data_IF_693541513638
#
_entry.id   IF_693541513638
#
_cell.length_a   1.000
_cell.length_b   1.000
_cell.length_c   1.000
_cell.angle_alpha   90.00
_cell.angle_beta   90.00
_cell.angle_gamma   90.00
#
_symmetry.space_group_name_H-M   'P 1'
#
loop_
_entity.id
_entity.type
_entity.pdbx_description
1 polymer ?
#
# COMPACT_ATOMS: atom_id res chain seq x y z
N UNK A 1 1.37 -13.69 0.27
CA UNK A 1 1.77 -12.76 1.35
C UNK A 1 3.15 -12.39 1.80
N UNK A 2 3.37 -11.56 1.76
CA UNK A 2 4.89 -11.89 2.73
C UNK A 2 5.13 -11.98 4.65
N UNK A 3 3.75 -11.93 5.05
CA UNK A 3 4.17 -12.57 6.18
C UNK A 3 4.21 -13.62 6.99
N UNK A 4 3.82 -14.57 5.62
CA UNK A 4 4.29 -15.88 6.04
C UNK A 4 5.90 -16.51 5.34
N UNK A 5 6.75 -15.22 5.04
CA UNK A 5 7.76 -15.99 4.54
C UNK A 5 8.93 -14.63 4.56
N UNK A 6 8.64 -13.47 5.81
CA UNK A 6 9.13 -12.51 6.30
C UNK A 6 10.48 -12.73 6.03
N UNK A 7 10.39 -13.70 7.64
CA UNK A 7 11.65 -14.22 7.82
C UNK A 7 13.36 -14.78 6.79
N UNK A 8 12.25 -15.64 5.87
CA UNK A 8 13.53 -16.27 4.61
C UNK A 8 13.77 -14.73 3.74
N UNK A 9 12.82 -13.82 3.60
CA UNK A 9 12.89 -12.84 3.11
C UNK A 9 13.89 -11.49 3.59
N UNK A 10 13.99 -11.71 4.89
CA UNK A 10 15.13 -11.03 6.05
C UNK A 10 16.28 -11.74 6.01
N UNK A 11 16.45 -13.38 5.80
CA UNK A 11 17.65 -14.16 5.54
C UNK A 11 18.57 -13.78 4.15
N UNK A 12 17.67 -13.81 3.47
CA UNK A 12 17.71 -13.27 1.92
C UNK A 12 18.75 -11.88 1.40
N UNK A 13 17.82 -11.23 2.33
CA UNK A 13 18.62 -9.53 2.50
C UNK A 13 20.01 -9.68 2.77
N UNK A 14 19.86 -10.77 4.11
CA UNK A 14 21.42 -10.40 4.53
C UNK A 14 22.75 -10.88 3.94
N UNK A 15 21.88 -12.37 3.30
CA UNK A 15 23.28 -13.51 2.66
C UNK A 15 23.56 -12.01 1.62
N UNK A 16 22.63 -11.73 0.84
CA UNK A 16 22.78 -10.51 -0.45
C UNK A 16 23.70 -9.06 0.08
N UNK A 17 23.90 -8.84 1.44
CA UNK A 17 24.77 -7.76 2.02
C UNK A 17 23.48 -6.39 1.45
N UNK A 18 22.26 -6.79 1.42
CA UNK A 18 21.44 -5.51 1.49
C UNK A 18 20.36 -5.12 2.60
N UNK A 19 21.58 -4.22 3.31
CA UNK A 19 21.08 -3.75 4.51
C UNK A 19 20.14 -2.81 4.87
N UNK A 20 20.05 -2.07 3.99
CA UNK A 20 18.76 -1.43 3.99
C UNK A 20 17.06 -2.11 3.67
N UNK A 21 17.21 -2.87 3.36
CA UNK A 21 16.75 -4.11 2.46
C UNK A 21 15.92 -4.89 3.76
N UNK A 22 17.01 -5.51 4.44
CA UNK A 22 17.18 -6.14 5.90
C UNK A 22 16.50 -5.26 7.01
N UNK A 23 16.62 -3.76 6.82
CA UNK A 23 16.08 -2.84 8.03
C UNK A 23 14.71 -2.93 7.71
N UNK A 24 14.53 -2.84 6.44
CA UNK A 24 12.99 -2.04 6.27
C UNK A 24 11.67 -3.42 6.35
N UNK A 25 12.31 -4.58 6.11
CA UNK A 25 12.16 -5.45 6.37
C UNK A 25 11.75 -6.21 7.82
N UNK A 26 12.54 -5.90 8.70
CA UNK A 26 12.63 -5.97 10.07
C UNK A 26 11.32 -5.00 10.68
N UNK A 27 11.77 -3.79 9.99
CA UNK A 27 10.12 -3.13 10.60
C UNK A 27 8.59 -3.04 10.16
N UNK A 28 8.82 -4.19 8.69
CA UNK A 28 7.37 -4.88 8.27
C UNK A 28 7.16 -5.83 9.57
N UNK A 29 8.18 -6.59 9.63
CA UNK A 29 7.60 -7.35 10.21
C UNK A 29 7.35 -7.57 12.16
N UNK A 30 7.67 -6.02 12.19
CA UNK A 30 7.43 -5.49 13.78
C UNK A 30 5.88 -5.26 13.96
N UNK A 31 5.49 -4.55 12.71
CA UNK A 31 4.36 -3.86 12.42
C UNK A 31 3.39 -4.96 11.82
N UNK A 32 3.42 -5.73 12.04
CA UNK A 32 2.69 -7.30 11.63
C UNK A 32 2.76 -7.97 13.01
N UNK A 33 3.76 -8.05 14.27
CA UNK A 33 4.00 -8.27 15.20
C UNK A 33 2.67 -7.61 15.84
N UNK A 34 3.06 -6.61 15.50
CA UNK A 34 1.95 -5.38 16.66
C UNK A 34 0.28 -5.73 16.78
N UNK A 35 -0.16 -5.95 15.01
CA UNK A 35 -1.37 -6.27 14.99
C UNK A 35 -1.66 -7.60 15.64
N UNK A 36 -0.34 -8.64 15.74
CA UNK A 36 -1.01 -9.72 16.19
C UNK A 36 -1.55 -10.00 17.57
N UNK A 37 -0.50 -8.69 18.31
CA UNK A 37 -0.78 -9.06 19.62
C UNK A 37 -1.68 -7.94 20.62
N UNK A 38 -2.29 -7.10 18.59
CA UNK A 38 -3.25 -6.20 19.45
C UNK A 38 -4.78 -7.26 19.51
N UNK A 39 -5.59 -5.91 20.47
CA UNK A 39 -6.83 -6.75 20.70
C UNK A 39 -7.53 -6.88 19.03
N UNK A 40 -7.39 -6.48 18.10
CA UNK A 40 -8.40 -6.61 17.00
C UNK A 40 -7.72 -8.06 16.43
N UNK A 41 -5.99 -8.56 16.45
CA UNK A 41 -5.82 -9.40 15.52
C UNK A 41 -5.42 -10.25 16.94
N UNK A 42 -5.78 -10.27 17.98
CA UNK A 42 -5.25 -11.42 18.74
C UNK A 42 -5.94 -12.53 18.71
N UNK A 43 -5.18 -13.71 18.33
CA UNK A 43 -5.63 -15.01 18.14
C UNK A 43 -6.29 -15.45 16.42
N UNK A 44 -5.73 -14.02 15.52
CA UNK A 44 -6.53 -14.33 14.41
C UNK A 44 -4.93 -14.31 13.29
N UNK A 45 -5.28 -15.10 12.19
CA UNK A 45 -4.21 -15.32 10.94
C UNK A 45 -4.32 -14.12 10.09
N UNK A 46 -3.27 -13.20 9.96
CA UNK A 46 -3.08 -11.94 8.82
C UNK A 46 -3.59 -12.53 7.63
N UNK A 47 -4.71 -11.73 7.21
CA UNK A 47 -5.03 -12.39 5.48
C UNK A 47 -4.22 -10.73 4.83
N UNK A 48 -4.72 -11.29 3.30
CA UNK A 48 -4.19 -10.50 2.69
C UNK A 48 -4.44 -8.85 2.45
N UNK A 49 -5.44 -8.93 2.64
CA UNK A 49 -6.10 -6.80 2.88
C UNK A 49 -5.52 -6.87 4.40
N UNK A 50 -5.27 -7.38 5.43
CA UNK A 50 -4.87 -6.51 6.72
C UNK A 50 -3.19 -6.40 6.30
N UNK A 51 -2.79 -7.35 5.58
CA UNK A 51 -1.47 -7.26 5.38
C UNK A 51 -1.07 -6.25 4.10
N UNK A 52 -1.70 -5.89 3.08
CA UNK A 52 -1.90 -4.63 2.54
C UNK A 52 -2.14 -3.91 3.16
N UNK A 53 -3.34 -3.55 3.64
CA UNK A 53 -3.22 -2.24 4.41
C UNK A 53 -2.43 -1.53 5.62
N UNK A 54 -1.86 -2.58 6.76
CA UNK A 54 -0.59 -2.34 7.07
C UNK A 54 0.82 -1.78 6.27
N UNK A 55 1.20 -2.36 5.13
CA UNK A 55 1.75 -1.82 4.30
C UNK A 55 1.33 -0.37 3.58
N UNK A 56 0.61 0.01 3.05
CA UNK A 56 -0.36 1.17 2.36
C UNK A 56 0.15 2.03 3.70
N UNK A 57 -0.73 1.75 4.82
CA UNK A 57 -0.22 2.53 6.28
C UNK A 57 1.50 3.27 6.29
N UNK A 58 2.05 2.33 6.28
CA UNK A 58 3.64 2.62 6.46
C UNK A 58 4.04 3.49 4.89
N UNK A 59 3.39 3.21 3.81
CA UNK A 59 3.91 3.74 3.10
C UNK A 59 3.77 5.31 3.13
N UNK A 60 2.63 5.81 3.60
CA UNK A 60 1.41 6.83 3.63
C UNK A 60 2.64 7.82 5.05
N UNK A 61 3.19 7.01 6.32
CA UNK A 61 3.80 7.51 7.25
C UNK A 61 5.06 7.92 6.49
N UNK A 62 5.81 7.46 5.69
CA UNK A 62 7.13 7.47 4.91
C UNK A 62 6.92 8.92 3.94
N UNK A 63 5.50 8.98 2.94
CA UNK A 63 5.32 9.94 2.05
C UNK A 63 5.10 11.03 3.61
N UNK A 64 4.67 11.27 4.57
CA UNK A 64 4.40 12.61 5.06
C UNK A 64 5.38 12.45 5.96
N UNK A 65 6.57 11.78 6.45
CA UNK A 65 8.09 12.47 6.37
C UNK A 65 8.72 12.81 5.60
N UNK A 66 8.74 12.44 4.16
CA UNK A 66 9.41 13.05 3.13
C UNK A 66 9.24 14.42 2.78
N UNK A 67 7.79 14.91 3.28
CA UNK A 67 6.95 15.64 2.85
C UNK A 67 7.68 17.08 3.67
N UNK A 68 7.41 16.57 5.11
CA UNK A 68 7.90 17.13 6.07
C UNK A 68 9.65 18.07 6.00
N UNK A 69 10.40 16.69 5.83
CA UNK A 69 11.96 17.14 5.73
C UNK A 69 12.33 18.08 4.39
N UNK A 70 11.34 17.61 3.37
CA UNK A 70 11.84 18.39 2.61
C UNK A 70 11.50 19.76 2.81
N UNK A 71 10.01 20.21 3.55
CA UNK A 71 10.21 21.28 3.74
C UNK A 71 10.74 21.88 5.09
N UNK A 72 11.54 21.08 5.58
CA UNK A 72 12.71 22.01 6.51
C UNK A 72 13.95 21.71 5.95
N UNK A 73 14.24 21.51 4.41
CA UNK A 73 15.72 21.31 3.80
C UNK A 73 16.37 20.68 4.60
N UNK A 74 15.58 19.15 5.25
CA UNK A 74 16.81 17.95 5.45
C UNK A 74 16.48 17.17 4.52
N UNK A 75 17.31 17.09 3.29
CA UNK A 75 17.28 16.28 2.32
C UNK A 75 17.68 15.08 2.15
N UNK A 76 18.77 14.70 3.42
CA UNK A 76 19.39 13.60 3.63
C UNK A 76 18.22 12.40 4.25
N UNK A 77 17.38 13.47 5.22
CA UNK A 77 16.65 12.43 6.14
C UNK A 77 15.78 12.38 5.05
N UNK A 78 14.68 13.29 3.98
CA UNK A 78 13.70 12.87 2.91
C UNK A 78 14.56 11.63 1.94
N UNK A 79 15.72 11.70 1.44
CA UNK A 79 16.26 10.49 0.62
C UNK A 79 16.40 9.15 1.82
N UNK A 80 16.54 9.44 2.85
CA UNK A 80 16.23 8.22 3.64
C UNK A 80 15.11 7.18 3.53
N UNK A 81 13.88 8.36 4.03
CA UNK A 81 12.30 8.04 4.01
C UNK A 81 12.17 7.33 2.40
N UNK A 82 12.48 8.19 1.55
CA UNK A 82 12.24 7.54 -0.05
C UNK A 82 12.52 6.32 0.00
N UNK A 83 13.99 5.92 0.39
CA UNK A 83 14.64 4.48 0.03
C UNK A 83 13.78 3.40 0.73
N UNK A 84 13.31 3.56 2.00
CA UNK A 84 12.82 2.52 2.96
C UNK A 84 11.50 2.91 1.92
N UNK A 85 10.39 3.79 1.27
CA UNK A 85 9.27 3.62 0.91
C UNK A 85 8.97 2.72 -0.53
N UNK A 86 10.30 3.30 -1.28
CA UNK A 86 10.49 2.28 -2.18
C UNK A 86 10.98 0.84 -2.22
N UNK A 87 11.06 0.61 -0.91
CA UNK A 87 11.27 -1.17 -1.07
C UNK A 87 9.71 -1.47 -0.37
N UNK A 88 9.28 -1.28 0.73
CA UNK A 88 8.04 -0.91 0.99
C UNK A 88 7.32 -1.58 -0.53
N UNK A 89 7.25 -0.22 -1.01
CA UNK A 89 6.26 -0.40 -2.66
C UNK A 89 6.44 -1.42 -2.97
N UNK A 90 7.57 -2.37 -3.11
CA UNK A 90 7.99 -3.36 -3.75
C UNK A 90 6.65 -4.41 -3.46
N UNK A 91 6.47 -4.81 -2.32
CA UNK A 91 5.78 -5.73 -1.41
C UNK A 91 4.08 -5.53 -1.61
N UNK A 92 4.10 -4.49 -2.69
CA UNK A 92 2.10 -3.71 -2.88
C UNK A 92 1.85 -3.95 -4.28
N UNK A 93 1.15 -4.19 -4.94
CA UNK A 93 0.66 -4.20 -6.33
C UNK A 93 0.77 -2.27 -7.00
N UNK A 94 1.36 -2.77 -7.99
CA UNK A 94 1.53 -1.38 -8.57
C UNK A 94 0.30 -0.43 -8.26
N UNK A 95 0.66 0.93 -8.22
CA UNK A 95 -0.66 1.85 -8.04
C UNK A 95 -0.88 2.07 -9.64
N UNK A 96 -2.25 1.90 -9.97
CA UNK A 96 -2.94 2.04 -11.56
C UNK A 96 -3.04 3.38 -11.92
N UNK A 97 -3.02 3.80 -13.17
CA UNK A 97 -3.00 4.53 -14.18
C UNK A 97 -4.37 5.26 -13.84
N UNK A 98 -4.51 6.78 -14.19
CA UNK A 98 -5.68 6.91 -14.79
C UNK A 98 -6.39 6.08 -15.65
N UNK A 99 -5.83 5.72 -16.79
CA UNK A 99 -6.80 5.04 -17.72
C UNK A 99 -6.86 3.57 -17.53
N UNK A 100 -6.28 3.11 -16.31
CA UNK A 100 -6.69 2.02 -15.81
C UNK A 100 -7.87 1.82 -15.17
N UNK A 101 -8.07 2.84 -14.33
CA UNK A 101 -8.86 3.04 -13.12
C UNK A 101 -10.42 3.45 -14.11
N UNK A 102 -9.87 3.87 -15.34
CA UNK A 102 -11.10 4.65 -16.23
C UNK A 102 -11.61 3.72 -16.62
N UNK A 103 -11.04 2.99 -17.36
CA UNK A 103 -11.45 1.27 -18.21
C UNK A 103 -12.36 0.64 -17.31
N UNK A 104 -11.52 0.14 -15.60
CA UNK A 104 -12.22 -0.12 -14.65
C UNK A 104 -13.49 -0.06 -14.65
N UNK A 105 -13.78 1.10 -14.38
CA UNK A 105 -14.88 2.07 -13.37
C UNK A 105 -15.44 1.78 -14.94
N UNK A 106 -15.90 2.10 -16.25
CA UNK A 106 -16.59 1.79 -17.36
C UNK A 106 -17.27 0.31 -17.57
N UNK A 107 -16.31 -0.75 -17.26
CA UNK A 107 -16.87 -2.06 -17.05
C UNK A 107 -17.50 -2.45 -16.26
N UNK A 108 -17.52 -1.89 -15.14
CA UNK A 108 -18.38 -2.09 -13.63
C UNK A 108 -19.87 -1.33 -14.25
N UNK A 109 -19.43 -0.24 -14.68
CA UNK A 109 -20.86 0.64 -15.00
C UNK A 109 -21.94 -0.14 -16.29
N UNK A 110 -20.69 -0.26 -16.86
CA UNK A 110 -21.47 -1.39 -18.04
C UNK A 110 -22.53 -2.88 -17.36
N UNK A 111 -21.61 -3.05 -16.79
CA UNK A 111 -22.03 -4.49 -16.29
C UNK A 111 -23.42 -3.89 -15.41
N UNK A 112 -23.31 -3.21 -14.86
CA UNK A 112 -24.23 -2.57 -13.80
C UNK A 112 -24.58 -1.01 -14.29
N UNK A 113 -25.73 -0.78 -14.83
CA UNK A 113 -25.85 0.97 -15.21
C UNK A 113 -26.57 1.15 -14.11
N UNK A 114 -27.21 0.53 -13.00
CA UNK A 114 -28.11 0.96 -11.73
C UNK A 114 -26.82 1.61 -10.86
N UNK A 115 -25.62 0.93 -10.72
CA UNK A 115 -24.48 1.42 -10.31
C UNK A 115 -24.47 2.49 -9.68
N UNK A 116 -24.60 3.45 -8.43
CA UNK A 116 -23.92 4.35 -7.85
C UNK A 116 -22.75 4.93 -7.76
N UNK A 117 -22.05 6.25 -7.72
CA UNK A 117 -20.64 6.27 -7.26
C UNK A 117 -20.07 5.79 -6.31
N UNK A 118 -20.80 5.42 -5.55
CA UNK A 118 -20.44 5.00 -3.98
C UNK A 118 -19.87 3.49 -4.34
N UNK A 119 -21.03 2.50 -5.13
CA UNK A 119 -20.75 1.30 -5.84
C UNK A 119 -19.66 1.01 -6.53
N UNK A 120 -19.59 1.54 -7.32
CA UNK A 120 -18.40 2.02 -8.95
C UNK A 120 -17.66 2.04 -8.11
N UNK A 121 -17.03 3.41 -7.17
CA UNK A 121 -15.67 3.37 -6.46
C UNK A 121 -15.29 2.10 -5.67
N UNK A 122 -16.28 1.43 -4.80
CA UNK A 122 -16.02 0.59 -4.17
C UNK A 122 -15.78 -0.99 -4.73
N UNK A 123 -16.28 -0.98 -5.81
CA UNK A 123 -16.13 -2.32 -6.68
C UNK A 123 -14.29 -1.97 -7.18
N UNK A 124 -13.99 -0.64 -7.97
CA UNK A 124 -12.85 -0.19 -8.61
C UNK A 124 -11.89 -0.93 -7.68
N UNK A 125 -11.74 0.06 -6.20
CA UNK A 125 -10.95 -0.61 -5.46
C UNK A 125 -10.70 -1.64 -4.88
N UNK A 126 -11.92 -2.73 -5.16
CA UNK A 126 -11.79 -3.82 -4.59
C UNK A 126 -10.91 -4.20 -5.97
N UNK A 127 -10.82 -4.61 -7.24
CA UNK A 127 -10.45 -4.78 -8.21
C UNK A 127 -8.94 -4.29 -8.25
N UNK A 128 -8.70 -3.22 -8.02
CA UNK A 128 -7.24 -2.24 -8.05
C UNK A 128 -7.47 -1.52 -7.07
N UNK A 129 -6.24 -2.16 -6.03
CA UNK A 129 -6.36 -2.00 -4.13
C UNK A 129 -5.65 -0.65 -3.94
N UNK A 130 -4.84 -0.64 -5.03
CA UNK A 130 -3.66 1.02 -5.13
C UNK A 130 -4.31 2.20 -5.86
N UNK A 131 -5.64 1.85 -6.09
CA UNK A 131 -6.48 3.16 -6.90
C UNK A 131 -6.44 4.65 -5.53
N UNK A 132 -5.93 5.37 -6.37
CA UNK A 132 -5.74 6.30 -5.18
C UNK A 132 -7.92 7.24 -5.04
N UNK A 133 -8.30 7.06 -3.84
CA UNK A 133 -9.52 7.78 -3.69
C UNK A 133 -10.04 8.88 -4.17
N UNK A 134 -9.27 10.35 -4.04
CA UNK A 134 -9.83 10.68 -4.80
C UNK A 134 -9.60 11.26 -6.40
N UNK A 135 -8.49 10.89 -6.94
CA UNK A 135 -8.24 10.29 -8.01
C UNK A 135 -9.57 9.84 -8.85
N UNK A 136 -9.98 8.45 -8.28
CA UNK A 136 -10.97 7.65 -8.69
C UNK A 136 -12.26 8.45 -8.42
N UNK A 137 -12.40 9.23 -7.43
CA UNK A 137 -13.66 9.87 -7.21
C UNK A 137 -13.70 10.90 -8.02
N UNK A 138 -13.02 11.51 -9.03
CA UNK A 138 -12.80 12.35 -9.84
C UNK A 138 -13.38 11.62 -11.48
N UNK A 139 -12.84 10.51 -11.50
CA UNK A 139 -12.84 10.00 -12.70
C UNK A 139 -14.29 9.17 -12.94
N UNK A 140 -15.04 9.02 -11.65
CA UNK A 140 -16.29 8.07 -11.93
C UNK A 140 -17.40 9.22 -11.84
N UNK A 141 -16.95 10.18 -11.34
CA UNK A 141 -17.99 11.54 -11.31
C UNK A 141 -17.97 11.69 -12.71
N UNK A 142 -17.40 11.46 -13.59
CA UNK A 142 -16.94 12.36 -14.88
C UNK A 142 -18.19 11.65 -15.50
N UNK A 143 -17.85 9.94 -15.38
CA UNK A 143 -18.45 8.77 -15.98
C UNK A 143 -19.98 8.73 -15.67
N UNK A 144 -20.26 9.32 -14.57
CA UNK A 144 -22.27 8.99 -14.56
C UNK A 144 -23.06 9.98 -14.96
#
# INVERSE_FOLDING_TARGET
>A
MINSNIDELIREAMKAHETEKRDVLRLIKTEFLKYRTSKEGAGKDMDEEKEMSILKKMVAQRHDAIEQYTKANRTELAEKEQKELDIISQYLPAVPTDEEMTACAREIIAANPAANMGMVIKEVKTRLPMADGKALAGIVRGLL
#
